data_IF_751857178751
#
_entry.id   IF_751857178751
#
_cell.length_a   1.000
_cell.length_b   1.000
_cell.length_c   1.000
_cell.angle_alpha   90.00
_cell.angle_beta   90.00
_cell.angle_gamma   90.00
#
_symmetry.space_group_name_H-M   'P 1'
#
loop_
_entity.id
_entity.type
_entity.pdbx_description
1 polymer ?
#
# COMPACT_ATOMS: atom_id res chain seq x y z
N UNK A 1 0.85 -9.64 9.07
CA UNK A 1 1.38 -10.34 9.24
C UNK A 1 0.79 -11.68 9.49
N UNK A 2 -0.12 -11.41 10.39
CA UNK A 2 -0.02 -12.86 11.30
C UNK A 2 -1.60 -13.83 10.22
N UNK A 3 -2.23 -12.91 9.65
CA UNK A 3 -3.08 -13.51 8.53
C UNK A 3 -2.20 -14.01 7.60
N UNK A 4 -1.20 -13.29 7.04
CA UNK A 4 -0.93 -13.82 6.15
C UNK A 4 -0.09 -14.81 6.24
N UNK A 5 0.60 -14.68 7.09
CA UNK A 5 1.12 -16.37 8.25
C UNK A 5 0.46 -17.26 8.14
N UNK A 6 -0.78 -17.49 8.51
CA UNK A 6 -1.46 -18.44 8.09
C UNK A 6 -2.22 -19.07 7.21
N UNK A 7 -2.53 -18.01 6.35
CA UNK A 7 -2.77 -18.19 5.13
C UNK A 7 -1.64 -18.73 4.23
N UNK A 8 -0.17 -18.36 4.43
CA UNK A 8 0.89 -19.04 4.00
C UNK A 8 0.78 -20.59 4.54
N UNK A 9 0.94 -20.45 5.74
CA UNK A 9 0.97 -22.13 6.30
C UNK A 9 -0.04 -23.65 6.03
N UNK A 10 -1.55 -22.58 5.66
CA UNK A 10 -2.80 -23.48 5.29
C UNK A 10 -2.46 -24.13 3.58
N UNK A 11 -2.06 -22.90 2.85
CA UNK A 11 -2.09 -23.08 1.53
C UNK A 11 -0.74 -23.12 0.67
N UNK A 12 0.06 -23.02 1.59
CA UNK A 12 1.61 -23.38 0.83
C UNK A 12 2.09 -22.06 -0.08
N UNK A 13 1.00 -20.86 -0.25
CA UNK A 13 1.41 -20.32 -1.39
C UNK A 13 1.30 -18.84 -0.47
N UNK A 14 2.47 -17.86 -0.90
CA UNK A 14 2.35 -16.77 -0.42
C UNK A 14 1.40 -15.58 -0.87
N UNK A 15 0.89 -14.56 -0.38
CA UNK A 15 -0.43 -13.93 -0.08
C UNK A 15 0.16 -12.75 -1.21
N UNK A 16 -1.16 -12.27 -1.83
CA UNK A 16 -1.22 -10.84 -2.75
C UNK A 16 -2.03 -10.12 -1.80
N UNK A 17 -1.86 -8.96 -1.50
CA UNK A 17 -2.20 -8.50 -0.71
C UNK A 17 -2.89 -7.17 -1.34
N UNK A 18 -4.10 -6.99 -1.10
CA UNK A 18 -4.91 -5.90 -2.41
C UNK A 18 -5.23 -4.78 -1.35
N UNK A 19 -5.29 -3.48 -0.93
CA UNK A 19 -5.83 -2.91 -0.30
C UNK A 19 -6.26 -1.50 -1.40
N UNK A 20 -7.81 -1.48 -1.09
CA UNK A 20 -8.10 -0.37 -1.86
C UNK A 20 -7.90 0.76 -0.88
N UNK A 21 -8.58 1.61 -1.75
CA UNK A 21 -9.03 3.04 -1.45
C UNK A 21 -7.71 3.27 0.02
N UNK A 22 -6.57 3.21 -0.26
CA UNK A 22 -5.45 3.38 0.59
C UNK A 22 -5.61 4.85 1.88
N UNK A 23 -5.94 5.29 0.68
CA UNK A 23 -5.96 7.43 1.17
C UNK A 23 -7.32 7.59 1.29
N UNK A 24 -8.61 6.64 1.97
CA UNK A 24 -9.49 7.33 2.32
C UNK A 24 -9.66 7.80 3.98
N UNK A 25 -8.81 6.67 4.81
CA UNK A 25 -8.68 6.90 5.94
C UNK A 25 -7.54 8.07 6.30
N UNK A 26 -6.82 8.89 5.67
CA UNK A 26 -6.39 9.74 5.65
C UNK A 26 -6.59 11.18 5.35
N UNK A 27 -7.25 10.84 4.38
CA UNK A 27 -8.57 12.14 4.35
C UNK A 27 -9.69 12.50 4.97
N UNK A 28 -9.98 11.60 5.82
CA UNK A 28 -10.83 11.53 7.05
C UNK A 28 -9.68 12.36 8.21
N UNK A 29 -8.20 11.36 8.31
CA UNK A 29 -7.42 12.30 9.44
C UNK A 29 -7.04 13.64 9.01
N UNK A 30 -7.09 13.82 8.06
CA UNK A 30 -6.62 15.50 7.45
C UNK A 30 -8.04 16.63 7.77
N UNK A 31 -8.94 16.04 7.17
CA UNK A 31 -10.64 15.96 7.83
C UNK A 31 -10.29 16.72 9.58
N UNK A 32 -10.29 16.21 9.89
CA UNK A 32 -10.37 15.87 11.74
C UNK A 32 -8.82 16.52 11.88
N UNK A 33 -7.54 16.98 10.98
CA UNK A 33 -6.89 18.11 12.11
C UNK A 33 -6.10 16.69 12.88
N UNK A 34 -5.47 15.47 12.30
CA UNK A 34 -4.82 14.38 12.27
C UNK A 34 -3.86 13.80 11.35
N UNK A 35 -4.07 14.55 10.61
CA UNK A 35 -2.97 14.19 9.03
C UNK A 35 -1.40 13.72 9.11
N UNK A 36 -0.51 14.26 9.96
CA UNK A 36 0.45 13.90 10.45
C UNK A 36 0.67 12.66 11.24
N UNK A 37 -0.47 12.40 11.89
CA UNK A 37 -0.39 11.29 13.18
C UNK A 37 -1.17 10.04 12.17
N UNK A 38 -2.01 10.35 11.38
CA UNK A 38 -2.17 8.74 10.35
C UNK A 38 -1.36 8.30 9.37
N UNK A 39 -0.43 9.80 8.65
CA UNK A 39 0.36 9.11 7.98
C UNK A 39 1.74 8.24 8.50
N UNK A 40 1.81 8.99 9.82
CA UNK A 40 3.58 8.19 10.52
C UNK A 40 2.68 6.69 10.59
N UNK A 41 1.18 6.70 11.27
CA UNK A 41 0.42 5.45 11.60
C UNK A 41 1.05 4.35 10.24
N UNK A 42 0.54 4.90 9.17
CA UNK A 42 -0.23 4.04 8.26
C UNK A 42 1.40 3.54 7.76
N UNK A 43 2.53 4.78 7.76
CA UNK A 43 3.80 4.69 7.05
C UNK A 43 4.41 3.13 8.11
N UNK A 44 3.97 3.28 9.40
CA UNK A 44 4.49 2.32 10.01
C UNK A 44 3.99 0.61 9.40
N UNK A 45 2.17 0.99 9.75
CA UNK A 45 2.10 -0.13 9.34
C UNK A 45 2.11 -0.88 8.11
N UNK A 46 2.12 -0.56 7.13
CA UNK A 46 2.65 -0.50 5.28
C UNK A 46 3.99 -1.22 5.17
N UNK A 47 5.46 -0.34 5.93
CA UNK A 47 6.36 -0.87 6.62
C UNK A 47 6.61 -2.46 7.03
N UNK A 48 5.61 -2.61 8.42
CA UNK A 48 5.91 -3.66 8.35
C UNK A 48 5.06 -5.09 7.48
N UNK A 49 4.26 -4.36 7.03
CA UNK A 49 3.34 -5.17 6.34
C UNK A 49 4.17 -5.51 5.05
N UNK A 50 5.26 -5.13 4.35
CA UNK A 50 5.71 -5.28 2.88
C UNK A 50 7.20 -5.68 3.68
N UNK A 51 7.44 -4.77 4.03
CA UNK A 51 9.19 -5.36 4.86
C UNK A 51 9.14 -6.00 5.82
N UNK A 52 9.90 -7.77 5.07
CA UNK A 52 10.44 -8.76 6.25
C UNK A 52 9.23 -9.94 6.27
N UNK A 53 8.24 -9.43 5.64
CA UNK A 53 6.99 -10.24 5.85
C UNK A 53 7.47 -11.21 4.06
N UNK A 54 8.20 -12.67 5.00
CA UNK A 54 8.06 -13.69 3.86
C UNK A 54 7.24 -14.38 3.48
N UNK A 55 6.13 -14.15 3.50
CA UNK A 55 4.78 -14.44 3.16
C UNK A 55 4.13 -13.99 2.23
N UNK A 56 4.45 -12.58 2.23
CA UNK A 56 3.60 -12.09 1.37
C UNK A 56 4.34 -12.03 -0.52
N UNK A 57 3.84 -11.96 -1.14
CA UNK A 57 4.80 -12.15 -2.69
C UNK A 57 4.86 -10.63 -3.08
N UNK A 58 3.26 -9.88 -3.31
CA UNK A 58 2.72 -8.60 -3.69
C UNK A 58 1.99 -8.34 -2.68
N UNK A 59 2.40 -6.82 -2.94
CA UNK A 59 0.88 -6.00 -2.65
C UNK A 59 0.50 -5.07 -3.56
N UNK A 60 -0.82 -4.69 -4.11
CA UNK A 60 -1.05 -3.97 -4.55
C UNK A 60 -2.33 -2.38 -3.67
N UNK A 61 -1.93 -1.58 -3.99
CA UNK A 61 -2.84 -0.13 -3.02
C UNK A 61 -3.61 0.17 -4.22
N UNK A 62 -4.81 0.54 -4.47
CA UNK A 62 -5.90 1.63 -5.09
C UNK A 62 -5.78 3.03 -4.24
N UNK A 63 -5.67 4.25 -4.99
CA UNK A 63 -6.03 5.06 -4.23
C UNK A 63 -6.21 6.20 -5.48
N UNK A 64 -6.47 7.88 -5.05
CA UNK A 64 -6.53 8.84 -5.52
C UNK A 64 -5.41 9.78 -5.44
N UNK A 65 -5.15 9.95 -4.25
CA UNK A 65 -4.04 10.74 -3.32
C UNK A 65 -2.79 10.35 -3.76
N UNK A 66 -1.98 11.42 -4.51
CA UNK A 66 -0.56 11.61 -4.88
C UNK A 66 0.06 12.02 -3.34
N UNK A 67 -0.02 12.83 -2.47
CA UNK A 67 0.30 13.61 -1.46
C UNK A 67 0.69 12.18 -0.13
N UNK A 68 -0.43 11.60 0.21
CA UNK A 68 -0.55 10.62 0.84
C UNK A 68 0.62 9.43 0.23
N UNK A 69 0.38 8.90 -0.95
CA UNK A 69 1.63 8.60 -1.43
C UNK A 69 2.96 8.52 -1.27
N UNK A 70 3.42 9.99 -1.42
CA UNK A 70 4.68 10.07 -1.27
C UNK A 70 5.24 10.03 0.63
N UNK A 71 4.47 10.76 1.22
CA UNK A 71 4.25 10.35 2.65
C UNK A 71 4.81 9.32 2.97
N UNK A 72 4.07 7.97 2.72
CA UNK A 72 3.90 6.60 2.87
C UNK A 72 5.20 5.77 2.63
N UNK A 73 5.03 6.11 1.25
CA UNK A 73 6.26 4.90 0.36
C UNK A 73 7.17 5.77 0.32
N UNK A 74 7.58 6.87 0.37
CA UNK A 74 8.85 7.39 0.77
C UNK A 74 10.22 6.63 1.60
N UNK A 75 9.63 5.52 2.38
CA UNK A 75 10.65 5.00 3.35
C UNK A 75 10.34 3.40 2.82
N UNK A 76 10.07 3.07 1.61
CA UNK A 76 9.81 1.81 1.03
C UNK A 76 10.56 1.32 -0.29
N UNK A 77 11.68 0.39 0.19
CA UNK A 77 12.86 0.57 -0.74
C UNK A 77 12.35 -0.02 -2.33
N UNK A 78 11.30 -0.72 -2.60
CA UNK A 78 10.98 -1.49 -3.46
C UNK A 78 9.54 -0.90 -4.25
N UNK A 79 9.02 0.04 -4.22
CA UNK A 79 7.71 0.02 -4.46
C UNK A 79 7.53 0.32 -6.44
N UNK A 80 7.04 -0.08 -7.24
CA UNK A 80 6.62 0.30 -8.60
C UNK A 80 5.36 0.96 -8.40
N UNK A 81 5.47 2.21 -8.86
CA UNK A 81 4.14 3.08 -9.31
C UNK A 81 3.94 3.00 -10.40
N UNK A 82 2.15 2.42 -10.85
CA UNK A 82 1.87 3.31 -12.04
C UNK A 82 0.64 3.81 -12.08
N UNK A 83 0.43 5.14 -12.67
CA UNK A 83 -0.35 5.80 -12.70
C UNK A 83 -1.39 5.48 -14.12
N UNK A 84 -2.54 5.79 -14.13
CA UNK A 84 -3.40 5.70 -15.35
C UNK A 84 -3.01 6.73 -16.55
N UNK A 85 -2.58 7.78 -16.42
CA UNK A 85 -1.63 9.13 -16.97
C UNK A 85 -0.37 8.21 -17.57
N UNK A 86 0.05 7.22 -17.00
CA UNK A 86 1.65 6.73 -17.72
C UNK A 86 1.19 6.36 -19.07
N UNK A 87 2.06 7.13 -20.47
CA UNK A 87 2.11 7.12 -21.44
C UNK A 87 1.62 5.42 -22.16
N UNK A 88 1.84 4.67 -21.71
CA UNK A 88 1.85 3.11 -21.66
C UNK A 88 0.52 2.06 -21.82
N UNK A 89 -0.27 3.05 -21.48
CA UNK A 89 -1.52 2.38 -21.18
C UNK A 89 -2.55 3.04 -22.29
N UNK A 90 -1.52 3.40 -23.45
CA UNK A 90 -2.68 3.67 -24.92
C UNK A 90 -3.06 2.44 -25.39
N UNK A 91 -4.02 1.81 -24.84
CA UNK A 91 -4.40 0.60 -26.16
C UNK A 91 -4.29 1.12 -27.69
N UNK A 92 -3.57 0.46 -28.59
CA UNK A 92 -3.56 0.30 -29.72
C UNK A 92 -4.27 1.25 -30.27
N UNK A 93 -3.69 2.19 -31.16
CA UNK A 93 -4.47 2.65 -32.43
C UNK A 93 -3.28 2.37 -33.29
#
# INVERSE_FOLDING_TARGET
MLLSKYLYDYYGKKVILLIDEYDNPIIKAHENGHYNKAINFFKGFYKSTVKGNDYVEMVVMTGVLRVAKEGIFSELNNMEVHTVLEEGCRSGD
#
